data_IF_900307018816
#
_entry.id   IF_900307018816
#
_cell.length_a   1.000
_cell.length_b   1.000
_cell.length_c   1.000
_cell.angle_alpha   90.00
_cell.angle_beta   90.00
_cell.angle_gamma   90.00
#
_symmetry.space_group_name_H-M   'P 1'
#
loop_
_entity.id
_entity.type
_entity.pdbx_description
1 polymer ?
#
# COMPACT_ATOMS: atom_id res chain seq x y z
N UNK A 1 3.51 -2.43 2.33
CA UNK A 1 2.26 -1.64 1.91
C UNK A 1 0.87 -0.90 2.73
N UNK A 2 0.32 -0.18 2.56
CA UNK A 2 -0.97 -0.32 3.32
C UNK A 2 -1.78 -0.96 2.47
N UNK A 3 -3.07 -1.61 3.30
CA UNK A 3 -3.82 -2.21 2.56
C UNK A 3 -4.73 -1.53 1.69
N UNK A 4 -4.73 0.23 2.17
CA UNK A 4 -6.01 1.08 1.03
C UNK A 4 -4.76 1.46 -0.07
N UNK A 5 -3.89 1.36 0.55
CA UNK A 5 -2.80 1.64 -1.56
C UNK A 5 -3.14 0.23 -1.96
N UNK A 6 -3.68 -0.50 -1.32
CA UNK A 6 -3.22 -2.01 -2.10
C UNK A 6 -4.69 -2.49 -3.05
N UNK A 7 -5.54 -1.85 -2.12
CA UNK A 7 -7.11 -2.14 -2.58
C UNK A 7 -7.60 -1.12 -2.53
N UNK A 8 -9.18 -0.99 -3.34
CA UNK A 8 -10.19 0.12 -3.39
C UNK A 8 -10.90 -0.29 -2.06
N UNK A 9 -10.60 0.64 -0.71
CA UNK A 9 -11.52 0.75 0.34
C UNK A 9 -12.35 1.93 0.46
N UNK A 10 -12.45 2.82 -0.28
CA UNK A 10 -13.12 3.87 -0.34
C UNK A 10 -14.41 4.09 0.19
N UNK A 11 -15.19 2.66 0.10
CA UNK A 11 -16.89 2.96 0.77
C UNK A 11 -16.37 2.41 2.15
N UNK A 12 -15.33 1.34 2.39
CA UNK A 12 -15.19 1.10 3.98
C UNK A 12 -14.55 2.65 5.19
N UNK A 13 -13.88 3.37 3.95
CA UNK A 13 -13.43 4.64 4.68
C UNK A 13 -14.26 5.52 4.82
N UNK A 14 -15.47 5.87 4.05
CA UNK A 14 -16.19 6.23 4.07
C UNK A 14 -17.07 6.17 5.26
N UNK A 15 -17.67 5.08 5.01
CA UNK A 15 -17.82 4.33 6.26
C UNK A 15 -17.43 4.31 8.20
N UNK A 16 -16.22 4.15 7.82
CA UNK A 16 -15.66 4.58 9.21
C UNK A 16 -15.63 6.03 9.61
N UNK A 17 -15.38 6.75 8.70
CA UNK A 17 -15.49 8.45 8.90
C UNK A 17 -17.06 9.23 8.94
N UNK A 18 -17.82 8.84 8.39
CA UNK A 18 -19.12 8.61 9.05
C UNK A 18 -20.15 8.29 9.94
N UNK A 19 -19.78 6.97 10.59
CA UNK A 19 -20.22 5.84 11.56
C UNK A 19 -19.38 5.42 12.35
N UNK A 20 -18.03 5.26 12.22
CA UNK A 20 -17.15 5.45 13.38
C UNK A 20 -17.10 3.72 13.24
N UNK A 21 -15.88 3.24 14.18
CA UNK A 21 -15.49 2.29 14.30
C UNK A 21 -15.93 0.66 14.16
N UNK A 22 -17.27 0.97 14.90
CA UNK A 22 -17.90 -0.05 14.99
C UNK A 22 -19.16 -0.51 13.79
N UNK A 23 -19.56 0.44 13.40
CA UNK A 23 -20.02 0.15 11.95
C UNK A 23 -19.24 -0.28 10.68
N UNK A 24 -17.57 0.31 10.45
CA UNK A 24 -16.74 -0.43 10.33
C UNK A 24 -16.61 -1.44 10.35
N UNK A 25 -16.16 -1.98 11.51
CA UNK A 25 -15.98 -3.31 11.74
C UNK A 25 -17.55 -4.60 11.71
N UNK A 26 -18.24 -4.03 11.76
CA UNK A 26 -19.30 -4.75 11.21
C UNK A 26 -19.52 -5.27 9.76
N UNK A 27 -19.46 -4.13 9.17
CA UNK A 27 -19.17 -4.23 7.67
C UNK A 27 -18.56 -5.01 7.08
N UNK A 28 -17.44 -4.48 7.73
CA UNK A 28 -15.53 -5.71 7.13
C UNK A 28 -16.43 -7.41 7.55
N UNK A 29 -16.58 -7.61 8.84
CA UNK A 29 -17.10 -8.80 8.94
C UNK A 29 -18.00 -9.57 8.31
N UNK A 30 -19.27 -8.49 7.99
CA UNK A 30 -20.36 -9.17 7.13
C UNK A 30 -19.97 -9.40 5.95
N UNK A 31 -19.18 -8.76 5.10
CA UNK A 31 -18.40 -8.62 3.73
C UNK A 31 -17.46 -9.18 3.61
N UNK A 32 -16.35 -10.34 4.62
CA UNK A 32 -15.58 -11.09 4.63
C UNK A 32 -14.96 -11.74 3.09
N UNK A 33 -16.04 -12.37 2.24
CA UNK A 33 -16.55 -13.28 1.31
C UNK A 33 -16.11 -12.67 -0.11
N UNK A 34 -16.44 -11.20 0.09
CA UNK A 34 -16.47 -10.30 -0.36
C UNK A 34 -15.37 -9.48 -0.58
N UNK A 35 -14.72 -9.88 -2.31
CA UNK A 35 -12.84 -9.37 -2.90
C UNK A 35 -13.44 -8.30 -3.19
N UNK A 36 -12.21 -7.46 -2.50
CA UNK A 36 -11.47 -6.20 -2.76
C UNK A 36 -11.69 -5.71 -4.50
N UNK A 37 -11.68 -4.43 -4.93
CA UNK A 37 -11.03 -4.08 -6.40
C UNK A 37 -10.08 -3.94 -6.23
N UNK A 38 -8.76 -3.80 -7.07
CA UNK A 38 -7.63 -3.63 -7.25
C UNK A 38 -7.51 -1.98 -6.81
N UNK A 39 -6.71 -1.81 -5.86
CA UNK A 39 -6.53 -0.19 -5.61
C UNK A 39 -5.38 0.32 -6.91
N UNK A 40 -4.90 1.71 -6.55
CA UNK A 40 -4.01 2.06 -6.89
C UNK A 40 -3.01 1.74 -7.14
N UNK A 41 -2.48 1.57 -6.04
CA UNK A 41 -1.34 0.89 -5.45
C UNK A 41 -1.00 -1.02 -6.08
N UNK A 42 -2.40 -1.52 -6.48
CA UNK A 42 -2.18 -2.75 -6.74
C UNK A 42 -1.07 -3.11 -8.20
N UNK A 43 -1.36 -2.56 -8.84
CA UNK A 43 -0.58 -3.27 -10.24
C UNK A 43 0.86 -2.99 -9.81
N UNK A 44 1.51 -1.67 -9.55
CA UNK A 44 2.89 -2.04 -8.67
C UNK A 44 3.25 -2.87 -8.42
N UNK A 45 2.34 -3.07 -7.14
CA UNK A 45 2.95 -4.05 -6.43
C UNK A 45 2.61 -5.84 -7.04
N UNK A 46 1.70 -5.64 -7.82
CA UNK A 46 1.70 -7.23 -8.52
C UNK A 46 3.27 -6.54 -9.93
N UNK A 47 3.39 -6.21 -9.96
CA UNK A 47 4.46 -5.78 -10.85
C UNK A 47 5.98 -6.06 -10.42
N UNK A 48 6.30 -5.69 -8.98
CA UNK A 48 7.22 -6.18 -7.95
C UNK A 48 7.27 -7.30 -7.57
N UNK A 49 6.05 -8.10 -7.39
CA UNK A 49 6.06 -9.19 -6.70
C UNK A 49 5.97 -10.54 -8.40
N UNK A 50 6.38 -9.59 -9.24
CA UNK A 50 6.30 -10.37 -10.96
C UNK A 50 8.29 -10.17 -10.98
N UNK A 51 9.09 -9.93 -10.50
CA UNK A 51 10.24 -9.95 -10.18
C UNK A 51 10.82 -11.44 -9.98
N UNK A 52 10.41 -11.71 -8.68
CA UNK A 52 10.19 -12.89 -8.18
C UNK A 52 10.45 -14.36 -8.92
N UNK A 53 9.38 -14.09 -9.94
CA UNK A 53 9.62 -15.27 -11.38
C UNK A 53 10.14 -15.28 -12.61
N UNK A 54 10.79 -14.35 -12.62
CA UNK A 54 12.27 -14.57 -13.35
C UNK A 54 13.21 -15.48 -12.86
N UNK A 55 13.78 -15.53 -13.67
CA UNK A 55 14.78 -17.29 -13.20
C UNK A 55 16.04 -16.30 -12.53
N UNK A 56 16.45 -16.75 -10.94
CA UNK A 56 17.24 -15.80 -10.51
C UNK A 56 17.09 -15.04 -9.72
N UNK A 57 16.01 -14.53 -9.73
CA UNK A 57 15.75 -13.49 -8.89
C UNK A 57 14.72 -13.81 -8.06
N UNK A 58 14.39 -15.05 -7.44
CA UNK A 58 13.50 -15.94 -6.64
C UNK A 58 13.75 -15.31 -5.22
N UNK A 59 12.49 -14.41 -4.57
CA UNK A 59 12.82 -13.38 -3.31
C UNK A 59 13.32 -12.74 -3.12
N UNK A 60 13.61 -12.12 -4.09
CA UNK A 60 14.23 -10.48 -4.21
C UNK A 60 13.41 -9.38 -3.87
N UNK A 61 12.06 -9.75 -3.62
CA UNK A 61 10.81 -9.10 -3.76
C UNK A 61 9.98 -9.48 -2.49
N UNK A 62 10.06 -9.25 -1.67
CA UNK A 62 8.89 -9.43 -0.53
C UNK A 62 8.00 -8.12 -0.15
N UNK A 63 6.70 -8.25 0.10
CA UNK A 63 5.36 -7.21 -0.03
C UNK A 63 4.92 -7.96 1.91
N UNK A 64 4.61 -6.73 2.58
CA UNK A 64 4.06 -7.30 3.22
C UNK A 64 3.14 -6.07 3.96
N UNK A 65 1.75 -6.29 4.28
CA UNK A 65 0.86 -5.67 4.69
C UNK A 65 0.98 -5.13 5.69
N UNK A 66 0.91 -3.93 5.79
CA UNK A 66 0.50 -2.97 6.91
C UNK A 66 -0.12 -2.17 7.54
N UNK A 67 -1.35 -2.64 8.16
CA UNK A 67 -2.61 -1.85 8.47
C UNK A 67 -2.55 -1.74 10.14
N UNK A 68 -3.47 -0.67 10.19
CA UNK A 68 -3.96 -0.28 11.82
C UNK A 68 -5.44 -1.24 11.43
N UNK A 69 -5.87 -1.59 10.62
CA UNK A 69 -6.60 -2.86 11.30
C UNK A 69 -6.52 -3.74 12.34
N UNK A 70 -7.62 -4.31 12.78
CA UNK A 70 -7.38 -5.68 13.72
C UNK A 70 -7.66 -7.17 12.70
N UNK A 71 -7.19 -7.79 13.43
CA UNK A 71 -7.37 -9.25 12.56
C UNK A 71 -8.15 -9.64 11.78
N UNK A 72 -9.51 -9.75 12.99
CA UNK A 72 -10.63 -10.14 12.29
C UNK A 72 -11.21 -8.72 11.70
N UNK A 73 -11.14 -7.54 11.16
CA UNK A 73 -11.53 -6.45 10.07
C UNK A 73 -10.92 -6.94 8.69
N UNK A 74 -9.65 -8.02 8.96
CA UNK A 74 -8.60 -7.63 7.77
C UNK A 74 -8.55 -9.21 7.06
N UNK A 75 -9.79 -10.02 7.53
CA UNK A 75 -9.88 -11.23 6.84
C UNK A 75 -10.34 -11.15 4.77
N UNK A 76 -11.18 -9.93 5.16
CA UNK A 76 -11.46 -9.45 3.58
C UNK A 76 -10.24 -9.56 2.74
N UNK A 77 -9.01 -8.15 2.92
CA UNK A 77 -8.00 -7.83 2.73
C UNK A 77 -7.06 -9.45 2.13
N UNK A 78 -7.03 -10.47 3.46
CA UNK A 78 -6.39 -11.91 3.00
C UNK A 78 -7.24 -12.51 1.91
N UNK A 79 -8.22 -12.70 1.94
CA UNK A 79 -9.26 -13.20 1.14
C UNK A 79 -9.09 -12.77 -0.25
N UNK A 80 -8.98 -11.26 -0.15
CA UNK A 80 -8.55 -10.56 -1.88
C UNK A 80 -7.41 -10.99 -2.15
N UNK A 81 -6.27 -10.81 -1.18
CA UNK A 81 -4.86 -11.06 -1.68
C UNK A 81 -4.68 -12.62 -2.14
N UNK A 82 -5.55 -13.73 -1.37
CA UNK A 82 -5.42 -15.08 -1.77
C UNK A 82 -6.14 -15.34 -3.45
N UNK A 83 -7.30 -14.42 -3.57
CA UNK A 83 -7.89 -14.50 -5.06
C UNK A 83 -7.92 -14.09 -5.95
N UNK A 84 -6.67 -12.92 -5.73
CA UNK A 84 -5.77 -12.51 -7.15
C UNK A 84 -4.23 -12.84 -7.23
N UNK A 85 -3.85 -13.91 -6.48
CA UNK A 85 -3.19 -14.95 -6.34
C UNK A 85 -1.47 -14.16 -5.89
N UNK A 86 -1.66 -12.97 -5.27
CA UNK A 86 -0.28 -11.94 -5.09
C UNK A 86 0.14 -13.28 -3.78
N UNK A 87 1.70 -12.68 -3.84
CA UNK A 87 2.19 -13.87 -3.20
C UNK A 87 2.70 -12.83 -1.92
N UNK A 88 1.80 -12.91 -1.41
CA UNK A 88 1.97 -11.90 0.17
C UNK A 88 1.40 -12.74 1.27
N UNK A 89 2.52 -13.18 2.39
CA UNK A 89 2.66 -14.25 3.63
C UNK A 89 2.67 -13.50 4.74
N UNK A 90 3.33 -12.11 4.97
CA UNK A 90 3.13 -11.53 5.82
C UNK A 90 2.25 -10.47 6.03
N UNK A 91 1.98 -9.88 7.21
CA UNK A 91 1.16 -8.52 7.54
C UNK A 91 1.51 -8.08 9.05
N UNK A 92 1.22 -7.20 9.50
CA UNK A 92 1.09 -6.40 10.30
C UNK A 92 -0.37 -5.72 10.65
N UNK A 93 -1.11 -6.23 12.02
CA UNK A 93 -1.96 -5.85 11.77
C UNK A 93 -2.04 -4.86 13.39
N UNK A 94 -2.34 -3.80 13.23
CA UNK A 94 -1.61 -3.06 14.46
C UNK A 94 -3.05 -2.76 15.43
N UNK A 95 -3.81 -2.94 14.80
CA UNK A 95 -5.34 -2.32 16.04
C UNK A 95 -5.12 -0.62 15.97
N UNK A 96 -4.95 -0.03 15.04
CA UNK A 96 -4.88 1.44 15.75
C UNK A 96 -3.42 1.99 15.91
N UNK A 97 -2.57 0.90 16.71
CA UNK A 97 -0.96 1.35 16.87
C UNK A 97 -0.19 1.77 15.63
N UNK A 98 0.87 2.81 16.30
CA UNK A 98 1.68 3.03 15.04
C UNK A 98 2.44 2.33 14.36
N UNK A 99 2.73 2.10 12.92
CA UNK A 99 3.18 1.00 11.93
C UNK A 99 4.77 1.40 12.03
N UNK A 100 4.78 2.76 12.32
CA UNK A 100 6.83 2.96 11.92
C UNK A 100 7.36 2.18 13.50
N UNK A 101 7.54 1.65 14.36
CA UNK A 101 7.89 0.45 14.80
C UNK A 101 7.73 -1.10 14.15
N UNK A 102 7.24 -1.13 13.31
CA UNK A 102 7.25 -2.06 12.66
C UNK A 102 8.05 -2.49 11.21
N UNK A 103 7.95 -1.32 10.59
CA UNK A 103 8.64 -1.05 9.25
C UNK A 103 10.20 -1.31 9.59
N UNK A 104 10.88 -0.56 10.90
CA UNK A 104 12.08 -0.78 11.27
C UNK A 104 12.45 -2.44 11.67
N UNK A 105 11.77 -3.14 12.18
CA UNK A 105 11.87 -4.26 12.76
C UNK A 105 11.33 -5.53 11.09
N UNK A 106 11.08 -5.10 10.64
CA UNK A 106 10.87 -5.96 9.40
C UNK A 106 12.00 -5.42 7.99
N UNK A 107 13.01 -4.69 8.68
CA UNK A 107 13.42 -3.85 7.60
C UNK A 107 13.24 -3.48 6.07
N UNK A 108 11.90 -2.37 6.12
CA UNK A 108 11.79 -2.36 5.10
C UNK A 108 12.11 -0.96 4.47
N UNK A 109 12.45 -1.09 2.94
CA UNK A 109 12.98 -0.43 2.53
C UNK A 109 12.40 0.27 1.63
N UNK A 110 11.22 0.20 1.51
CA UNK A 110 9.99 1.12 0.89
C UNK A 110 8.58 0.77 1.62
N UNK A 111 7.55 1.93 2.18
CA UNK A 111 6.69 1.51 2.65
C UNK A 111 5.54 2.61 1.93
N UNK A 112 4.45 2.28 1.14
CA UNK A 112 3.34 3.08 0.87
C UNK A 112 2.24 2.83 1.47
N UNK A 113 1.80 3.45 1.18
CA UNK A 113 0.78 3.94 1.89
C UNK A 113 -0.27 5.07 1.18
N UNK A 114 -1.73 5.01 1.22
CA UNK A 114 -2.85 6.18 1.17
C UNK A 114 -3.08 6.76 2.32
N UNK A 115 -1.97 6.80 3.07
CA UNK A 115 -2.17 7.41 4.50
C UNK A 115 -0.66 8.63 4.60
N UNK A 116 -1.30 9.69 4.59
CA UNK A 116 -0.28 10.66 4.79
C UNK A 116 0.18 10.85 6.35
N UNK A 117 -0.34 10.77 6.94
CA UNK A 117 0.19 10.85 8.16
C UNK A 117 1.47 9.41 8.71
N UNK A 118 1.08 8.50 7.75
CA UNK A 118 1.88 6.95 8.01
C UNK A 118 2.73 7.13 7.00
N UNK A 119 2.80 7.92 6.06
CA UNK A 119 4.12 8.24 5.29
C UNK A 119 4.96 9.01 5.59
N UNK A 120 4.50 10.15 6.42
CA UNK A 120 5.30 10.73 7.42
C UNK A 120 6.04 10.60 8.68
N UNK A 121 5.24 9.75 9.29
CA UNK A 121 5.86 8.87 10.34
C UNK A 121 7.02 7.68 9.68
N UNK A 122 6.83 7.42 8.65
CA UNK A 122 7.45 6.54 8.03
C UNK A 122 8.99 7.17 7.72
N UNK A 123 8.81 8.41 7.10
CA UNK A 123 10.00 9.20 6.55
C UNK A 123 10.78 9.47 8.17
N UNK A 124 10.05 9.99 9.17
CA UNK A 124 10.79 10.80 10.15
C UNK A 124 11.44 9.50 10.70
N UNK A 125 11.09 7.85 10.19
CA UNK A 125 11.91 6.80 10.95
C UNK A 125 12.87 6.52 10.41
N UNK A 126 13.09 7.16 9.33
CA UNK A 126 14.10 6.83 8.30
C UNK A 126 13.82 6.30 7.31
N UNK A 127 12.78 5.66 7.10
CA UNK A 127 12.17 4.60 5.67
C UNK A 127 11.75 5.25 4.76
N UNK A 128 12.10 5.03 3.53
CA UNK A 128 11.80 5.91 2.25
C UNK A 128 10.55 5.55 2.03
N UNK A 129 9.26 6.12 2.00
CA UNK A 129 8.33 6.14 1.80
C UNK A 129 7.70 7.28 0.82
N UNK A 130 6.48 6.46 0.85
CA UNK A 130 5.39 7.39 -0.63
C UNK A 130 3.91 7.24 -0.41
N UNK A 131 3.27 8.32 -1.21
CA UNK A 131 1.99 8.63 -0.81
C UNK A 131 0.95 7.59 -2.19
N UNK A 132 0.74 6.67 -2.17
CA UNK A 132 -0.24 6.50 -3.55
C UNK A 132 -1.65 7.00 -3.39
N UNK A 133 -1.57 7.91 -4.31
CA UNK A 133 -3.02 8.78 -4.65
C UNK A 133 -4.06 7.63 -4.93
N UNK A 134 -5.32 8.19 -3.90
CA UNK A 134 -6.30 7.48 -4.08
C UNK A 134 -7.39 8.08 -4.68
N UNK A 135 -7.03 9.58 -5.00
CA UNK A 135 -8.34 10.21 -5.28
C UNK A 135 -8.93 9.78 -6.76
N UNK A 136 -8.72 9.34 -7.53
CA UNK A 136 -8.66 8.38 -8.59
C UNK A 136 -8.77 7.36 -9.46
N UNK A 137 -9.50 6.41 -9.01
CA UNK A 137 -8.97 5.22 -9.03
C UNK A 137 -9.96 5.10 -10.02
N UNK A 138 -8.37 4.60 -11.29
CA UNK A 138 -8.72 4.58 -12.91
C UNK A 138 -9.25 3.08 -13.07
N UNK A 139 -10.53 2.91 -13.48
CA UNK A 139 -11.09 1.85 -13.70
C UNK A 139 -10.21 0.58 -14.38
N UNK A 140 -9.46 -0.11 -13.64
CA UNK A 140 -8.75 -1.23 -14.35
C UNK A 140 -9.35 -2.23 -14.88
N UNK A 141 -9.73 -1.97 -16.45
CA UNK A 141 -10.87 -2.49 -16.97
C UNK A 141 -10.56 -4.15 -16.70
N UNK A 142 -11.22 -5.12 -16.81
CA UNK A 142 -11.58 -6.32 -16.32
C UNK A 142 -11.12 -7.04 -17.19
N UNK A 143 -9.87 -6.81 -17.85
CA UNK A 143 -9.21 -7.37 -19.11
C UNK A 143 -7.81 -6.89 -18.83
N UNK A 144 -6.27 -7.43 -17.69
CA UNK A 144 -5.56 -7.43 -17.41
C UNK A 144 -4.62 -7.81 -18.17
N UNK A 145 -3.84 -7.38 -18.81
CA UNK A 145 -2.68 -7.85 -19.60
C UNK A 145 -1.72 -8.44 -18.84
N UNK A 146 -0.90 -9.31 -18.39
CA UNK A 146 -0.05 -9.55 -17.64
C UNK A 146 1.05 -8.06 -17.33
N UNK A 147 1.77 -7.45 -16.30
CA UNK A 147 2.57 -6.30 -16.71
C UNK A 147 3.87 -7.23 -16.96
N UNK A 148 4.50 -7.32 -18.53
CA UNK A 148 5.70 -7.57 -18.73
C UNK A 148 6.95 -6.90 -18.38
N UNK A 149 6.68 -5.48 -17.74
CA UNK A 149 7.81 -4.67 -17.97
C UNK A 149 6.79 -3.60 -16.75
N UNK A 150 8.16 -3.26 -15.10
CA UNK A 150 7.81 -2.04 -14.90
C UNK A 150 8.36 -0.83 -15.43
N UNK A 151 7.62 0.06 -14.89
CA UNK A 151 8.33 1.46 -15.66
C UNK A 151 7.86 2.47 -14.62
N UNK A 152 9.40 3.21 -13.98
CA UNK A 152 9.14 3.66 -12.68
C UNK A 152 9.98 5.35 -12.97
N UNK A 153 9.58 6.32 -13.13
CA UNK A 153 9.76 7.92 -13.60
C UNK A 153 9.80 8.09 -12.09
N UNK A 154 11.03 8.91 -11.57
CA UNK A 154 11.63 9.89 -10.27
C UNK A 154 11.91 11.03 -10.96
N UNK A 155 11.18 11.62 -10.09
CA UNK A 155 11.65 13.34 -9.91
C UNK A 155 12.79 13.39 -9.74
N UNK A 156 13.51 14.84 -10.20
CA UNK A 156 14.57 14.68 -10.53
C UNK A 156 14.97 15.34 -8.84
N UNK A 157 14.67 16.60 -9.12
CA UNK A 157 14.98 17.62 -7.97
C UNK A 157 13.71 17.23 -6.34
N UNK A 158 14.62 17.12 -5.63
CA UNK A 158 14.42 17.04 -4.08
C UNK A 158 14.05 15.56 -3.96
N UNK A 159 14.29 14.42 -4.96
CA UNK A 159 14.07 13.45 -4.74
C UNK A 159 14.98 12.25 -5.15
N UNK A 160 15.65 12.18 -6.11
CA UNK A 160 17.00 11.83 -6.26
C UNK A 160 18.05 12.53 -6.33
N UNK A 161 17.89 13.75 -6.22
CA UNK A 161 18.94 14.73 -6.11
C UNK A 161 19.18 15.80 -4.73
N UNK A 162 19.65 16.60 -4.26
CA UNK A 162 19.45 17.54 -3.31
C UNK A 162 18.39 18.35 -3.51
N UNK A 163 17.47 19.34 -2.62
CA UNK A 163 17.08 20.54 -2.69
C UNK A 163 17.85 21.74 -2.90
N UNK A 164 18.99 21.47 -3.27
CA UNK A 164 19.93 23.39 -3.42
C UNK A 164 19.07 23.48 -4.49
N UNK A 165 19.14 23.20 -5.37
CA UNK A 165 18.10 24.07 -7.16
C UNK A 165 17.18 24.57 -6.30
N UNK A 166 16.63 23.90 -5.52
CA UNK A 166 14.46 24.07 -4.86
C UNK A 166 14.47 25.46 -4.06
N UNK A 167 15.40 25.00 -3.38
CA UNK A 167 15.94 26.44 -2.11
C UNK A 167 16.40 27.58 -2.82
N UNK A 168 17.10 27.43 -4.37
CA UNK A 168 17.52 28.92 -5.15
C UNK A 168 16.58 29.43 -5.94
N UNK A 169 15.46 28.49 -5.97
CA UNK A 169 14.29 28.90 -6.93
C UNK A 169 13.19 30.03 -6.11
N UNK A 170 12.96 29.09 -4.82
CA UNK A 170 12.73 29.92 -3.86
C UNK A 170 13.06 31.02 -3.42
N UNK A 171 14.11 31.68 -3.08
CA UNK A 171 14.36 33.06 -3.04
C UNK A 171 14.99 33.95 -4.04
N UNK A 172 14.41 33.71 -5.02
CA UNK A 172 14.07 34.57 -5.82
C UNK A 172 12.39 35.18 -6.43
#
# INVERSE_FOLDING_TARGET
VSSRALFDLSVENELFETQGVEAYCRYQVEHEKDYLMPGNGFRLIEALLNINKIPGQEGRVEVIIMSHNSPDTSLRVFNSIAHYGLQISRAVLASGASLAPYLNAFHTDLYLSADEADVQAAIDSGIAAGIICCDRIQAVGETVEPLSQIRIAFDGDAVLFSDESEQLYKEQ
#
